data_IF_521942541163
#
_entry.id   IF_521942541163
#
_cell.length_a   1.000
_cell.length_b   1.000
_cell.length_c   1.000
_cell.angle_alpha   90.00
_cell.angle_beta   90.00
_cell.angle_gamma   90.00
#
_symmetry.space_group_name_H-M   'P 1'
#
loop_
_entity.id
_entity.type
_entity.pdbx_description
1 polymer ?
#
# COMPACT_ATOMS: atom_id res chain seq x y z
N UNK A 1 -46.94 -3.03 -23.49
CA UNK A 1 -46.98 -4.50 -23.69
C UNK A 1 -46.46 -5.25 -23.06
N UNK A 2 -46.99 -6.31 -22.19
CA UNK A 2 -45.93 -7.64 -21.60
C UNK A 2 -44.88 -6.98 -21.04
N UNK A 3 -44.96 -6.19 -19.35
CA UNK A 3 -44.15 -6.44 -17.96
C UNK A 3 -43.94 -8.32 -17.75
N UNK A 4 -43.03 -8.88 -18.01
CA UNK A 4 -42.70 -10.09 -17.47
C UNK A 4 -42.28 -10.41 -16.11
N UNK A 5 -42.43 -10.57 -14.83
CA UNK A 5 -42.21 -10.62 -13.38
C UNK A 5 -42.00 -11.86 -13.80
N UNK A 6 -40.70 -12.49 -13.56
CA UNK A 6 -39.67 -13.66 -13.48
C UNK A 6 -39.87 -14.08 -11.52
N UNK A 7 -40.81 -14.45 -11.10
CA UNK A 7 -40.70 -14.67 -10.13
C UNK A 7 -39.52 -16.25 -9.94
N UNK A 8 -38.90 -15.93 -9.47
CA UNK A 8 -37.88 -17.62 -9.29
C UNK A 8 -37.87 -17.51 -7.39
N UNK A 9 -38.49 -18.67 -7.72
CA UNK A 9 -39.13 -19.03 -6.10
C UNK A 9 -37.79 -20.09 -5.75
N UNK A 10 -37.61 -20.83 -4.11
CA UNK A 10 -37.46 -21.83 -3.70
C UNK A 10 -35.72 -21.93 -4.07
N UNK A 11 -35.24 -22.55 -2.69
CA UNK A 11 -35.52 -23.32 -1.35
C UNK A 11 -34.08 -23.54 -0.41
N UNK A 12 -34.45 -22.90 0.68
CA UNK A 12 -33.41 -23.44 1.66
C UNK A 12 -33.62 -24.48 2.06
N UNK A 13 -32.45 -25.12 1.93
CA UNK A 13 -31.94 -26.73 2.43
C UNK A 13 -31.28 -26.43 3.50
N UNK A 14 -32.12 -26.67 4.73
CA UNK A 14 -31.44 -26.63 6.41
C UNK A 14 -30.53 -28.27 6.42
N UNK A 15 -29.63 -28.73 5.91
CA UNK A 15 -28.70 -29.71 6.49
C UNK A 15 -28.04 -29.38 7.71
N UNK A 16 -28.89 -29.87 8.51
CA UNK A 16 -28.13 -30.44 9.83
C UNK A 16 -27.37 -31.76 9.90
N UNK A 17 -26.03 -32.26 9.89
CA UNK A 17 -25.18 -33.46 9.95
C UNK A 17 -23.74 -32.79 10.95
N UNK A 18 -24.19 -32.62 12.32
CA UNK A 18 -23.59 -33.49 13.38
C UNK A 18 -22.23 -34.30 13.23
N UNK A 19 -22.45 -33.70 14.60
CA UNK A 19 -20.24 -33.83 15.71
C UNK A 19 -20.65 -35.51 15.81
N UNK A 20 -19.01 -35.98 15.20
CA UNK A 20 -18.30 -37.13 15.28
C UNK A 20 -16.62 -36.89 14.80
N UNK A 21 -15.82 -36.71 15.60
CA UNK A 21 -14.49 -37.78 15.11
C UNK A 21 -13.79 -37.42 16.32
N UNK A 22 -12.45 -38.33 16.58
CA UNK A 22 -12.15 -38.72 17.59
C UNK A 22 -11.21 -38.32 17.87
N UNK A 23 -10.95 -38.44 19.52
CA UNK A 23 -9.59 -37.36 20.01
C UNK A 23 -7.90 -38.76 19.61
N UNK A 24 -7.90 -37.87 18.95
CA UNK A 24 -6.34 -38.16 18.68
C UNK A 24 -5.10 -37.45 18.70
N UNK A 25 -4.71 -36.96 19.56
CA UNK A 25 -3.13 -36.18 20.00
C UNK A 25 -2.05 -36.43 18.93
N UNK A 26 -1.55 -35.72 18.81
CA UNK A 26 -0.08 -36.28 17.47
C UNK A 26 0.77 -35.45 18.36
N UNK A 27 1.96 -36.23 18.26
CA UNK A 27 2.99 -36.31 19.03
C UNK A 27 3.78 -34.92 19.14
N UNK A 28 4.68 -34.39 20.31
CA UNK A 28 5.54 -33.41 20.27
C UNK A 28 6.40 -32.66 19.57
N UNK A 29 6.53 -33.16 18.39
CA UNK A 29 7.53 -32.82 17.29
C UNK A 29 7.33 -32.73 16.38
N UNK A 30 6.20 -32.92 15.92
CA UNK A 30 6.08 -32.19 14.23
C UNK A 30 5.37 -30.82 14.25
N UNK A 31 5.27 -30.06 15.33
CA UNK A 31 4.83 -28.83 15.81
C UNK A 31 5.80 -27.48 15.79
N UNK A 32 7.23 -28.17 15.40
CA UNK A 32 8.10 -27.00 15.56
C UNK A 32 8.96 -26.72 14.43
N UNK A 33 8.54 -27.64 13.21
CA UNK A 33 8.81 -27.04 12.34
C UNK A 33 7.58 -26.44 11.13
N UNK A 34 5.92 -26.46 11.26
CA UNK A 34 5.19 -26.01 10.58
C UNK A 34 5.15 -24.16 11.34
N UNK A 35 5.75 -24.12 12.56
CA UNK A 35 5.28 -22.74 13.01
C UNK A 35 6.46 -21.63 12.45
N UNK A 36 7.98 -22.41 11.55
CA UNK A 36 8.84 -21.84 10.42
C UNK A 36 8.24 -20.91 9.66
N UNK A 37 6.95 -21.90 8.69
CA UNK A 37 6.76 -21.74 7.31
C UNK A 37 5.09 -20.94 7.48
N UNK A 38 4.93 -20.38 8.54
CA UNK A 38 3.53 -19.33 9.10
C UNK A 38 4.69 -18.31 8.71
N UNK A 39 4.49 -17.91 7.33
CA UNK A 39 4.68 -16.77 6.70
C UNK A 39 4.44 -15.62 7.10
N UNK A 40 5.63 -14.87 7.39
CA UNK A 40 4.97 -13.25 8.05
C UNK A 40 3.94 -13.00 7.33
N UNK A 41 2.57 -13.17 7.65
CA UNK A 41 1.32 -12.20 6.92
C UNK A 41 1.53 -10.94 7.39
N UNK A 42 2.11 -10.23 6.53
CA UNK A 42 2.75 -8.74 6.08
C UNK A 42 0.79 -8.03 6.42
N UNK A 43 0.71 -8.19 8.01
CA UNK A 43 -0.70 -7.14 8.27
C UNK A 43 -0.18 -6.07 6.75
N UNK A 44 -0.45 -5.83 5.90
CA UNK A 44 -0.92 -4.83 4.98
C UNK A 44 -2.20 -4.18 5.61
N UNK A 45 -1.73 -2.70 6.26
CA UNK A 45 -3.06 -2.00 6.30
C UNK A 45 -3.49 -1.23 5.27
N UNK A 46 -4.74 -1.11 4.71
CA UNK A 46 -5.44 -0.50 3.99
C UNK A 46 -6.04 1.08 4.30
N UNK A 47 -5.69 1.94 3.95
CA UNK A 47 -6.32 3.45 3.90
C UNK A 47 -6.59 3.77 2.82
N UNK A 48 -7.74 4.52 2.56
CA UNK A 48 -8.93 5.31 1.87
C UNK A 48 -7.94 6.75 2.16
N UNK A 49 -7.97 7.66 1.03
CA UNK A 49 -7.66 8.81 0.98
C UNK A 49 -8.71 9.70 -0.17
N UNK A 50 -9.45 10.85 0.62
CA UNK A 50 -9.97 11.40 -1.00
C UNK A 50 -9.53 12.57 -1.15
N UNK A 51 -9.99 12.81 -2.53
CA UNK A 51 -9.28 14.13 -3.38
C UNK A 51 -10.42 14.77 -4.28
N UNK A 52 -11.18 15.87 -3.56
CA UNK A 52 -12.40 16.06 -3.92
C UNK A 52 -13.60 14.85 -3.55
N UNK A 53 -14.32 14.72 -4.73
CA UNK A 53 -15.15 13.72 -5.02
C UNK A 53 -14.40 12.04 -5.31
N UNK A 54 -13.45 11.73 -5.56
CA UNK A 54 -12.81 10.87 -5.92
C UNK A 54 -11.67 10.45 -4.53
N UNK A 55 -11.66 8.56 -4.55
CA UNK A 55 -11.05 8.38 -3.48
C UNK A 55 -9.80 6.80 -4.06
N UNK A 56 -9.27 7.24 -3.35
CA UNK A 56 -7.39 6.18 -3.42
C UNK A 56 -7.61 5.41 -2.43
N UNK A 57 -7.42 4.02 -2.24
CA UNK A 57 -6.92 3.08 -1.42
C UNK A 57 -5.85 3.05 -1.64
N UNK A 58 -5.18 3.16 -0.29
CA UNK A 58 -3.49 3.01 -0.19
C UNK A 58 -3.26 1.48 0.29
N UNK A 59 -2.00 0.53 0.12
CA UNK A 59 -1.12 -0.03 0.92
C UNK A 59 -0.26 0.48 2.24
N UNK A 60 -0.81 0.72 3.37
CA UNK A 60 0.54 0.61 4.25
C UNK A 60 1.06 -0.23 4.83
N UNK A 61 2.23 -0.44 4.47
CA UNK A 61 3.53 -1.24 5.12
C UNK A 61 4.61 -0.39 5.91
N UNK A 62 3.93 -0.25 7.00
CA UNK A 62 4.91 0.39 8.42
C UNK A 62 6.12 0.05 8.93
N UNK A 63 6.46 -1.55 7.99
CA UNK A 63 7.55 -2.11 7.94
C UNK A 63 8.61 -1.76 7.24
N UNK A 64 8.05 -1.24 6.15
CA UNK A 64 9.16 -0.44 4.87
C UNK A 64 8.73 1.02 5.18
N UNK A 65 8.16 1.26 5.75
CA UNK A 65 8.22 2.58 5.25
C UNK A 65 7.00 3.08 4.32
N UNK A 66 5.95 2.12 3.87
CA UNK A 66 5.48 2.64 2.15
C UNK A 66 3.85 2.30 3.11
N UNK A 67 3.85 4.23 2.43
CA UNK A 67 2.39 4.19 1.64
C UNK A 67 1.98 4.30 -0.01
N UNK A 68 0.97 3.30 -0.74
CA UNK A 68 1.45 3.91 -2.18
C UNK A 68 -0.17 2.94 -2.10
N UNK A 69 -0.14 3.27 -3.64
CA UNK A 69 -1.92 2.75 -4.14
C UNK A 69 -1.61 1.64 -4.11
N UNK A 70 -3.11 0.75 -3.96
CA UNK A 70 -3.38 -1.11 -4.09
C UNK A 70 -2.82 -1.16 -5.24
N UNK A 71 -3.17 -1.11 -6.65
CA UNK A 71 -2.69 -1.30 -7.65
C UNK A 71 -1.36 -2.17 -7.63
N UNK A 72 -0.79 -1.41 -6.62
CA UNK A 72 1.24 -1.39 -7.05
C UNK A 72 1.46 -2.95 -6.44
N UNK A 73 0.34 -3.36 -5.26
CA UNK A 73 0.25 -4.91 -4.94
C UNK A 73 1.11 -5.25 -3.78
N UNK A 74 1.44 -5.84 -3.10
CA UNK A 74 1.93 -6.27 -1.98
C UNK A 74 3.70 -6.37 -1.79
N UNK A 75 4.28 -6.73 -3.78
CA UNK A 75 5.43 -7.07 -4.15
C UNK A 75 5.82 -5.14 -4.70
N UNK A 76 6.91 -4.81 -4.10
CA UNK A 76 7.21 -2.95 -4.75
C UNK A 76 7.90 -3.75 -5.95
N UNK A 77 8.26 -4.94 -6.30
CA UNK A 77 9.12 -5.22 -7.73
C UNK A 77 8.59 -5.18 -8.92
N UNK A 78 6.87 -4.49 -8.78
CA UNK A 78 6.31 -5.23 -10.30
C UNK A 78 6.46 -3.51 -10.83
N UNK A 79 7.36 -3.88 -11.89
CA UNK A 79 7.66 -3.07 -13.00
C UNK A 79 6.44 -2.26 -13.75
N UNK A 80 5.13 -2.64 -13.38
CA UNK A 80 3.32 -2.09 -13.75
C UNK A 80 3.67 -1.00 -12.76
N UNK A 81 4.28 -0.58 -11.79
CA UNK A 81 4.01 0.27 -10.74
C UNK A 81 4.99 1.63 -11.23
N UNK A 82 4.56 2.55 -11.60
CA UNK A 82 5.47 3.80 -11.90
C UNK A 82 5.99 4.05 -10.67
N UNK A 83 5.25 4.58 -9.62
CA UNK A 83 5.33 4.85 -8.16
C UNK A 83 6.50 3.92 -7.57
N UNK A 84 6.41 2.72 -7.81
CA UNK A 84 7.01 1.73 -6.96
C UNK A 84 8.52 1.56 -7.74
N UNK A 85 8.47 1.62 -9.10
CA UNK A 85 9.99 2.24 -9.46
C UNK A 85 10.35 3.60 -9.86
N UNK A 86 10.09 4.54 -9.43
CA UNK A 86 10.26 5.67 -8.71
C UNK A 86 10.93 5.51 -7.62
N UNK A 87 10.44 5.02 -6.42
CA UNK A 87 11.03 4.78 -5.40
C UNK A 87 12.42 4.29 -5.17
N UNK A 88 12.89 3.63 -6.10
CA UNK A 88 14.16 3.12 -6.15
C UNK A 88 15.45 4.31 -6.93
N UNK A 89 15.15 5.29 -7.12
CA UNK A 89 15.20 5.85 -8.07
C UNK A 89 15.79 7.30 -7.72
N UNK A 90 14.77 7.91 -6.35
CA UNK A 90 15.02 9.16 -5.95
C UNK A 90 15.91 9.20 -4.82
N UNK A 91 16.58 10.06 -4.70
CA UNK A 91 17.51 10.45 -3.76
C UNK A 91 17.89 11.85 -3.13
N UNK A 92 17.80 11.23 -1.73
CA UNK A 92 18.11 12.94 -1.25
C UNK A 92 19.02 13.97 -1.28
N UNK A 93 20.48 13.30 -1.84
CA UNK A 93 21.05 14.39 -2.48
C UNK A 93 21.15 14.72 -3.83
N UNK A 94 19.97 14.76 -4.48
CA UNK A 94 19.53 15.10 -5.85
C UNK A 94 18.90 16.18 -4.89
N UNK A 95 18.46 17.01 -3.91
CA UNK A 95 17.99 18.25 -3.23
C UNK A 95 19.12 19.16 -3.43
N UNK A 96 19.14 20.11 -3.70
CA UNK A 96 19.93 21.63 -2.86
C UNK A 96 19.52 21.95 -1.62
N UNK A 97 20.73 22.92 -0.82
CA UNK A 97 20.26 23.00 0.85
C UNK A 97 18.79 24.19 0.29
N UNK A 98 18.66 24.60 -0.49
CA UNK A 98 17.68 25.78 -0.91
C UNK A 98 16.13 24.99 -1.60
N UNK A 99 16.38 23.71 -1.66
CA UNK A 99 15.04 23.21 -2.08
C UNK A 99 14.52 22.85 -0.62
N UNK A 100 15.38 22.66 0.29
CA UNK A 100 15.00 22.14 2.02
C UNK A 100 14.83 23.48 3.16
N UNK A 101 14.96 24.47 2.14
CA UNK A 101 14.79 25.84 3.40
C UNK A 101 13.48 25.90 3.43
N UNK A 102 12.76 27.10 4.13
CA UNK A 102 11.45 27.62 4.25
C UNK A 102 10.15 26.91 4.50
N UNK A 103 10.46 25.74 5.49
CA UNK A 103 9.17 24.56 5.76
C UNK A 103 8.77 23.95 4.26
N UNK A 104 9.30 24.61 3.62
CA UNK A 104 8.89 23.36 1.83
C UNK A 104 8.81 21.83 2.95
N UNK A 105 7.74 20.81 2.22
CA UNK A 105 7.90 19.56 2.24
C UNK A 105 8.32 18.70 1.21
N UNK A 106 9.74 18.04 1.75
CA UNK A 106 10.61 17.62 1.24
C UNK A 106 9.86 16.84 -0.26
N UNK A 107 9.20 15.81 0.29
CA UNK A 107 8.55 14.77 -0.24
C UNK A 107 7.80 15.81 -1.27
N UNK A 108 6.93 16.42 -1.43
CA UNK A 108 6.67 17.34 -2.73
C UNK A 108 7.21 17.94 -3.59
N UNK A 109 8.96 18.52 -3.28
CA UNK A 109 10.04 18.83 -3.30
C UNK A 109 10.27 17.51 -4.79
N UNK A 110 10.74 16.71 -3.70
CA UNK A 110 10.90 15.18 -5.10
C UNK A 110 10.36 15.00 -6.06
N UNK A 111 8.84 14.89 -5.80
CA UNK A 111 7.63 14.97 -6.43
C UNK A 111 7.94 15.59 -7.95
N UNK A 112 7.65 16.61 -7.28
CA UNK A 112 8.04 17.78 -8.77
C UNK A 112 9.01 17.96 -9.01
N UNK A 113 10.47 18.17 -8.86
CA UNK A 113 11.65 18.77 -9.25
C UNK A 113 12.25 17.17 -10.25
N UNK A 114 12.27 15.81 -9.34
CA UNK A 114 13.16 14.98 -9.68
C UNK A 114 11.89 13.82 -10.73
N UNK A 115 11.01 13.77 -9.99
CA UNK A 115 10.03 12.68 -10.34
C UNK A 115 8.53 13.09 -11.64
N UNK A 116 8.51 14.26 -11.93
CA UNK A 116 7.87 15.30 -12.77
C UNK A 116 6.56 14.54 -12.71
N UNK A 117 6.23 14.91 -11.48
CA UNK A 117 4.98 14.15 -10.94
C UNK A 117 4.23 15.06 -10.57
N UNK A 118 2.64 15.32 -10.19
CA UNK A 118 2.12 15.78 -9.70
C UNK A 118 1.67 15.84 -8.11
N UNK A 119 1.40 16.94 -7.26
CA UNK A 119 1.50 16.54 -5.55
C UNK A 119 0.08 17.26 -5.17
N UNK A 120 -0.47 16.21 -4.81
CA UNK A 120 -2.22 15.65 -4.38
C UNK A 120 -1.97 16.12 -2.80
N UNK A 121 -2.92 16.52 -2.55
CA UNK A 121 -3.43 16.40 -1.51
C UNK A 121 -4.34 15.45 -0.78
N UNK A 122 -4.85 14.89 -0.38
CA UNK A 122 -5.86 14.18 -0.05
C UNK A 122 -5.98 14.25 1.72
N UNK A 123 -7.56 13.24 2.01
CA UNK A 123 -7.94 13.23 3.79
C UNK A 123 -8.26 11.83 3.94
N UNK A 124 -7.86 11.40 5.01
CA UNK A 124 -8.60 9.91 5.28
C UNK A 124 -10.16 10.45 5.77
N UNK A 125 -10.46 9.00 6.25
CA UNK A 125 -12.19 9.26 6.88
C UNK A 125 -11.89 10.16 8.43
N UNK A 126 -11.05 10.32 9.56
CA UNK A 126 -10.52 10.80 10.16
C UNK A 126 -10.02 12.22 9.63
N UNK A 127 -10.02 12.99 8.80
CA UNK A 127 -9.97 14.26 8.66
C UNK A 127 -8.20 14.83 8.15
N UNK A 128 -7.39 13.25 8.80
CA UNK A 128 -6.07 13.70 8.41
C UNK A 128 -5.76 14.11 7.30
N UNK A 129 -4.79 14.58 7.29
CA UNK A 129 -4.12 15.48 5.79
C UNK A 129 -2.66 14.91 5.03
N UNK A 130 -3.21 14.73 4.32
CA UNK A 130 -2.00 13.86 3.58
C UNK A 130 -1.36 14.42 2.51
N UNK A 131 -0.52 14.59 1.48
CA UNK A 131 0.75 14.59 0.18
C UNK A 131 0.88 13.40 -0.30
N UNK A 132 0.61 13.41 -1.83
CA UNK A 132 0.98 12.45 -2.33
C UNK A 132 1.29 12.40 -3.85
N UNK A 133 2.19 11.98 -4.10
CA UNK A 133 2.70 11.88 -5.45
C UNK A 133 2.48 11.52 -6.61
N UNK A 134 1.28 11.78 -7.59
CA UNK A 134 0.28 11.63 -8.49
C UNK A 134 0.99 10.90 -10.11
N UNK A 135 1.62 9.73 -11.16
CA UNK A 135 2.06 9.66 -11.64
C UNK A 135 1.16 9.45 -13.17
N UNK A 136 1.98 9.69 -13.93
CA UNK A 136 0.64 9.42 -15.21
C UNK A 136 0.26 7.84 -15.43
N UNK A 137 0.46 6.97 -15.18
CA UNK A 137 -0.23 5.73 -14.88
C UNK A 137 -1.02 5.45 -13.89
N UNK A 138 -1.32 6.44 -12.74
CA UNK A 138 -2.78 6.58 -11.81
C UNK A 138 -1.93 6.12 -10.76
N UNK A 139 -0.81 5.14 -10.64
CA UNK A 139 -0.88 4.99 -9.15
C UNK A 139 -0.08 6.51 -9.13
N UNK A 140 -0.05 6.02 -7.25
CA UNK A 140 0.12 7.19 -6.08
C UNK A 140 1.33 6.67 -5.31
N UNK A 141 2.05 8.02 -4.59
CA UNK A 141 2.64 7.03 -3.39
C UNK A 141 2.61 8.35 -2.19
N UNK A 142 2.59 8.60 -0.97
CA UNK A 142 2.75 9.43 -0.31
C UNK A 142 4.03 10.38 -0.27
N UNK A 143 4.12 11.54 0.05
CA UNK A 143 5.06 12.43 -0.14
C UNK A 143 6.38 11.79 1.40
N UNK A 144 6.05 11.79 2.07
CA UNK A 144 6.48 11.32 3.42
C UNK A 144 7.11 9.72 3.21
N UNK A 145 6.68 8.70 2.18
CA UNK A 145 7.07 7.39 1.78
C UNK A 145 8.39 8.07 0.74
N UNK A 146 8.22 8.71 -0.47
CA UNK A 146 9.51 9.24 -1.11
C UNK A 146 10.43 9.94 -0.03
N UNK A 147 10.21 10.71 0.86
CA UNK A 147 11.31 11.51 1.65
C UNK A 147 12.42 10.20 2.25
N UNK A 148 11.37 8.90 3.33
CA UNK A 148 11.90 7.63 3.75
C UNK A 148 12.68 6.76 2.95
N UNK A 149 12.21 6.77 1.73
CA UNK A 149 13.12 5.92 0.35
C UNK A 149 14.33 7.01 0.29
N UNK A 150 14.14 8.10 -0.20
CA UNK A 150 15.43 8.99 -0.74
C UNK A 150 16.56 9.28 -0.06
N UNK A 151 15.95 9.34 1.62
CA UNK A 151 17.24 9.03 2.89
C UNK A 151 17.87 7.63 2.76
N UNK A 152 17.14 6.96 2.73
CA UNK A 152 17.48 4.90 2.47
C UNK A 152 18.74 4.90 1.26
N UNK A 153 18.47 6.02 0.33
CA UNK A 153 19.12 5.78 -1.46
C UNK A 153 19.75 6.20 -0.90
N UNK A 154 20.05 7.47 -0.16
CA UNK A 154 21.37 9.20 -0.10
C UNK A 154 22.21 7.95 0.95
N UNK A 155 22.05 7.66 2.04
CA UNK A 155 22.91 6.40 3.01
C UNK A 155 23.73 5.29 2.50
N UNK A 156 23.03 4.52 1.28
CA UNK A 156 23.36 3.71 0.78
C UNK A 156 24.56 4.36 -0.60
N UNK A 157 24.62 5.64 -1.17
CA UNK A 157 25.44 5.95 -1.94
C UNK A 157 26.51 6.63 -1.13
N UNK A 158 26.78 7.05 0.05
CA UNK A 158 27.93 7.77 1.04
C UNK A 158 28.32 6.31 1.10
N UNK A 159 28.55 5.16 1.29
CA UNK A 159 28.78 3.75 1.97
C UNK A 159 29.75 3.45 0.43
N UNK A 160 29.61 3.51 -0.57
CA UNK A 160 30.20 3.14 -1.86
C UNK A 160 31.89 3.91 -2.56
#
# INVERSE_FOLDING_TARGET
MKIIFFLLSITISVICAQEREPDSTPSSLANIQLKSKLKHQVTSNFKTYYFGTKSHTFTVDKRKNVTITRSCGAKLESSKCLAAVKLKEVNMNDLSETDLTGAKNPGAILCQKLLNADVLTGKDQDGNVASFCSFQDGTMVSAETLVAWANKNAKRSSNK
#
